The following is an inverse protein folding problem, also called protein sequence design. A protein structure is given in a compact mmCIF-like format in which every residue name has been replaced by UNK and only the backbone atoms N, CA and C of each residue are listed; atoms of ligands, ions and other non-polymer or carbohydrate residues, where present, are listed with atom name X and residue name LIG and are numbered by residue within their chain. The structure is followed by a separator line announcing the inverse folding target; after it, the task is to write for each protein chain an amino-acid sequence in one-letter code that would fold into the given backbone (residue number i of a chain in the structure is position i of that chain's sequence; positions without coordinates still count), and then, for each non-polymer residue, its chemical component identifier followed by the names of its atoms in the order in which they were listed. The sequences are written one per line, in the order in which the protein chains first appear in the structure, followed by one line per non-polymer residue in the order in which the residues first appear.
data_IF_048064908988
#
_entry.id   IF_048064908988
#
_cell.length_a   1.000
_cell.length_b   1.000
_cell.length_c   1.000
_cell.angle_alpha   90.00
_cell.angle_beta   90.00
_cell.angle_gamma   90.00
#
_symmetry.space_group_name_H-M   'P 1'
#
loop_
_entity.id
_entity.type
_entity.pdbx_description
1 polymer ?
#
# COMPACT_ATOMS: atom_id res chain seq x y z
N UNK A 1 -10.16 -14.35 -11.30
CA UNK A 1 -9.57 -13.46 -10.55
C UNK A 1 -8.47 -13.33 -10.11
N UNK A 2 -7.53 -12.69 -10.11
CA UNK A 2 -6.46 -13.19 -8.92
C UNK A 2 -6.52 -11.75 -7.79
N UNK A 3 -5.83 -11.77 -6.35
CA UNK A 3 -5.98 -10.67 -5.67
C UNK A 3 -4.38 -10.29 -5.39
N UNK A 4 -3.86 -9.43 -4.99
CA UNK A 4 -2.74 -8.75 -4.25
C UNK A 4 -2.62 -7.93 -2.99
N UNK A 5 -1.96 -7.95 -2.17
CA UNK A 5 -1.95 -6.86 -1.17
C UNK A 5 -1.16 -5.65 -1.83
N UNK A 6 -1.48 -4.48 -1.33
CA UNK A 6 -0.68 -3.24 -2.31
C UNK A 6 0.72 -3.15 -1.94
N UNK A 7 1.33 -3.69 -0.99
CA UNK A 7 2.79 -3.12 -0.42
C UNK A 7 3.37 -4.86 -1.28
N UNK A 8 2.72 -5.61 -1.81
CA UNK A 8 2.76 -6.81 -2.84
C UNK A 8 3.31 -7.14 -4.40
N UNK A 9 3.81 -8.02 -4.92
CA UNK A 9 3.65 -8.21 -5.67
C UNK A 9 2.82 -9.73 -6.34
N UNK A 10 2.28 -9.37 -7.55
CA UNK A 10 1.28 -10.30 -7.93
C UNK A 10 2.12 -10.87 -9.21
N UNK A 11 2.50 -12.34 -9.52
CA UNK A 11 2.93 -13.14 -10.62
C UNK A 11 2.07 -14.07 -10.86
N UNK A 12 1.72 -14.06 -12.09
CA UNK A 12 0.72 -14.61 -13.24
C UNK A 12 1.27 -14.97 -14.59
N UNK A 13 1.06 -15.78 -15.34
CA UNK A 13 1.15 -16.53 -16.17
C UNK A 13 0.47 -16.87 -17.48
N UNK A 14 1.09 -17.21 -18.75
CA UNK A 14 0.13 -17.34 -19.66
C UNK A 14 -0.61 -18.64 -19.06
N UNK A 15 -0.43 -19.77 -18.49
CA UNK A 15 -1.13 -20.81 -18.06
C UNK A 15 -2.02 -20.28 -17.19
N UNK A 16 -1.79 -19.05 -16.18
CA UNK A 16 -2.90 -18.72 -15.55
C UNK A 16 -4.24 -17.91 -16.31
N UNK A 17 -3.80 -17.28 -16.92
CA UNK A 17 -4.37 -16.59 -18.29
C UNK A 17 -5.50 -17.79 -19.45
N UNK A 18 -4.62 -18.28 -19.48
CA UNK A 18 -5.59 -19.56 -20.00
C UNK A 18 -6.45 -20.46 -19.59
N UNK A 19 -6.52 -20.28 -18.34
CA UNK A 19 -7.39 -21.35 -17.05
C UNK A 19 -8.86 -21.11 -17.81
N UNK A 20 -9.00 -21.93 -18.06
CA UNK A 20 -10.73 -22.01 -18.70
C UNK A 20 -10.95 -21.97 -20.26
N UNK A 21 -9.64 -21.44 -20.68
CA UNK A 21 -9.76 -21.29 -22.30
C UNK A 21 -10.14 -22.72 -22.79
N UNK A 22 -10.19 -23.13 -23.84
CA UNK A 22 -10.82 -24.25 -25.07
C UNK A 22 -10.95 -23.77 -26.32
N UNK A 23 -10.69 -24.41 -26.92
CA UNK A 23 -10.53 -24.11 -28.52
C UNK A 23 -11.35 -25.41 -28.65
N UNK A 24 -12.28 -25.12 -30.01
CA UNK A 24 -13.62 -26.35 -30.54
C UNK A 24 -13.05 -27.25 -31.46
N UNK A 25 -11.90 -26.54 -31.98
CA UNK A 25 -11.11 -27.39 -32.98
C UNK A 25 -10.22 -28.23 -32.26
N UNK A 26 -9.62 -28.17 -31.19
CA UNK A 26 -8.60 -28.59 -30.33
C UNK A 26 -7.41 -27.65 -30.74
N UNK A 27 -7.17 -26.82 -31.33
CA UNK A 27 -5.68 -26.00 -31.48
C UNK A 27 -5.18 -26.21 -30.17
N UNK A 28 -4.19 -25.46 -30.15
CA UNK A 28 -3.24 -25.06 -29.12
C UNK A 28 -3.25 -23.41 -28.70
N UNK A 29 -3.67 -23.14 -27.52
CA UNK A 29 -3.98 -21.58 -27.30
C UNK A 29 -2.18 -21.11 -26.93
N UNK A 30 -2.46 -19.76 -27.12
CA UNK A 30 -1.09 -18.88 -26.70
C UNK A 30 -2.09 -17.96 -26.11
N UNK A 31 -1.08 -17.01 -25.31
CA UNK A 31 -1.55 -15.66 -24.95
C UNK A 31 -0.50 -14.46 -25.60
N UNK A 32 -1.30 -13.58 -25.79
CA UNK A 32 -0.33 -12.25 -26.43
C UNK A 32 -1.14 -10.56 -26.44
N UNK A 33 0.01 -9.51 -25.91
CA UNK A 33 -0.64 -8.50 -25.64
C UNK A 33 -1.29 -8.33 -24.61
N UNK A 34 -0.54 -8.87 -23.14
CA UNK A 34 -1.03 -8.16 -21.92
C UNK A 34 -0.98 -6.86 -21.52
N UNK A 35 -1.71 -5.68 -21.49
CA UNK A 35 -1.54 -4.73 -21.06
C UNK A 35 -2.24 -4.20 -19.78
N UNK A 36 -1.81 -3.41 -19.16
CA UNK A 36 -2.42 -2.16 -17.92
C UNK A 36 -2.20 -1.00 -18.99
N UNK A 37 -3.55 -0.06 -18.46
CA UNK A 37 -3.39 1.16 -19.19
C UNK A 37 -3.59 2.30 -17.91
N UNK A 38 -4.20 1.34 -16.63
CA UNK A 38 -4.21 2.26 -15.49
C UNK A 38 -3.16 3.15 -14.95
N UNK A 39 -2.80 3.73 -14.20
CA UNK A 39 -2.12 4.32 -13.32
C UNK A 39 -1.89 3.98 -11.83
N UNK A 40 -2.37 2.71 -11.23
CA UNK A 40 -2.42 2.52 -9.86
C UNK A 40 -1.65 1.45 -9.79
N UNK A 41 -0.57 0.85 -10.45
CA UNK A 41 0.59 0.15 -10.47
C UNK A 41 1.67 0.30 -11.84
N UNK A 42 2.39 -0.61 -11.83
CA UNK A 42 3.20 -1.38 -12.79
C UNK A 42 3.25 -2.67 -13.13
N UNK A 43 2.89 -2.92 -14.41
CA UNK A 43 2.51 -4.40 -15.17
C UNK A 43 4.07 -4.08 -15.83
N UNK A 44 4.80 -5.39 -15.69
CA UNK A 44 5.74 -5.54 -16.46
C UNK A 44 5.87 -7.35 -16.65
N UNK A 45 6.08 -7.39 -18.56
CA UNK A 45 6.27 -8.71 -19.05
C UNK A 45 7.86 -8.92 -18.88
N UNK A 46 7.77 -10.36 -18.40
CA UNK A 46 9.04 -10.95 -18.19
C UNK A 46 9.68 -11.58 -19.38
N UNK A 47 8.67 -11.65 -20.52
CA UNK A 47 9.22 -12.21 -22.06
C UNK A 47 9.40 -13.61 -21.86
N UNK A 48 8.88 -14.09 -20.62
CA UNK A 48 8.96 -15.56 -20.37
C UNK A 48 7.49 -16.49 -20.70
N UNK A 49 6.23 -15.65 -20.54
CA UNK A 49 5.49 -16.19 -20.51
C UNK A 49 5.10 -15.78 -18.82
N UNK A 50 5.87 -15.02 -17.91
CA UNK A 50 5.23 -14.71 -16.62
C UNK A 50 5.08 -12.92 -17.04
N UNK A 51 4.54 -12.69 -15.87
CA UNK A 51 4.09 -11.16 -16.12
C UNK A 51 4.15 -10.49 -14.42
N UNK A 52 4.61 -9.76 -13.95
CA UNK A 52 5.20 -8.88 -12.77
C UNK A 52 4.11 -7.90 -12.38
N UNK A 53 3.26 -7.68 -11.44
CA UNK A 53 2.33 -6.53 -11.24
C UNK A 53 2.37 -5.83 -10.07
N UNK A 54 2.73 -4.52 -9.46
CA UNK A 54 3.48 -4.50 -8.04
C UNK A 54 2.41 -3.07 -8.29
N UNK A 55 1.10 -3.11 -7.73
CA UNK A 55 0.34 -1.96 -6.69
C UNK A 55 1.15 -0.42 -6.65
N UNK A 56 0.75 0.88 -7.08
CA UNK A 56 1.28 1.86 -5.94
C UNK A 56 1.16 1.97 -4.63
N UNK A 57 1.70 2.20 -3.78
CA UNK A 57 1.84 2.46 -2.77
C UNK A 57 0.75 3.20 -1.60
N UNK A 58 0.15 2.41 -1.19
CA UNK A 58 -1.40 2.95 -0.48
C UNK A 58 -2.41 3.33 -1.67
N UNK A 59 -2.30 2.22 -2.63
CA UNK A 59 -3.20 2.02 -3.45
C UNK A 59 -4.06 0.63 -2.92
N UNK A 60 -5.60 1.01 -2.96
CA UNK A 60 -6.18 -0.12 -2.54
C UNK A 60 -7.56 -0.23 -3.45
N UNK A 61 -7.91 -1.12 -4.50
CA UNK A 61 -9.21 -1.48 -4.96
C UNK A 61 -9.19 -2.22 -6.17
N UNK A 62 -9.89 -2.43 -7.38
CA UNK A 62 -9.83 -3.50 -8.41
C UNK A 62 -9.19 -2.69 -9.83
N UNK A 63 -8.39 -3.07 -10.41
CA UNK A 63 -7.85 -3.07 -11.77
C UNK A 63 -7.71 -4.18 -12.37
N UNK A 64 -7.74 -3.91 -13.84
CA UNK A 64 -8.48 -4.76 -14.78
C UNK A 64 -6.94 -4.64 -16.11
N UNK A 65 -6.85 -5.93 -16.51
CA UNK A 65 -5.94 -6.10 -17.48
C UNK A 65 -6.60 -6.52 -19.16
N UNK A 66 -5.97 -6.27 -19.85
CA UNK A 66 -6.40 -6.60 -21.34
C UNK A 66 -5.60 -7.88 -21.36
N UNK A 67 -5.92 -8.54 -22.34
CA UNK A 67 -4.93 -9.93 -22.82
C UNK A 67 -5.41 -10.01 -24.70
N UNK A 68 -4.67 -10.66 -25.35
CA UNK A 68 -5.46 -11.56 -26.53
C UNK A 68 -4.84 -12.94 -25.97
N UNK A 69 -6.16 -14.17 -26.75
CA UNK A 69 -5.71 -15.11 -26.78
C UNK A 69 -5.60 -15.63 -28.15
N UNK A 70 -4.86 -16.27 -28.64
CA UNK A 70 -4.88 -16.87 -30.30
C UNK A 70 -4.72 -18.47 -30.15
N UNK A 71 -5.44 -18.60 -31.23
CA UNK A 71 -5.23 -20.48 -31.78
C UNK A 71 -3.91 -20.51 -32.92
N UNK A 72 -3.42 -19.46 -33.01
CA UNK A 72 -2.22 -19.17 -34.40
C UNK A 72 -3.18 -18.83 -35.55
N UNK A 73 -4.42 -18.71 -35.55
CA UNK A 73 -5.31 -18.12 -36.58
C UNK A 73 -6.19 -17.55 -37.06
N UNK A 74 -6.85 -17.28 -35.55
CA UNK A 74 -7.60 -16.11 -34.80
C UNK A 74 -7.25 -15.74 -33.65
N UNK A 75 -7.08 -14.60 -33.60
CA UNK A 75 -7.35 -13.66 -32.23
C UNK A 75 -8.38 -13.35 -31.48
N UNK A 76 -8.59 -13.37 -30.09
CA UNK A 76 -9.97 -13.00 -29.36
C UNK A 76 -8.98 -12.05 -28.02
N UNK A 77 -10.19 -10.84 -27.79
CA UNK A 77 -9.22 -10.37 -26.55
C UNK A 77 -10.18 -10.86 -25.35
N UNK A 78 -9.64 -10.59 -24.79
CA UNK A 78 -10.11 -11.09 -23.06
C UNK A 78 -9.51 -10.36 -21.91
N UNK A 79 -10.25 -10.28 -20.82
CA UNK A 79 -9.88 -9.04 -19.64
C UNK A 79 -9.82 -9.83 -18.74
N UNK A 80 -8.93 -9.70 -17.43
CA UNK A 80 -9.11 -9.76 -16.00
C UNK A 80 -9.14 -9.33 -15.20
N UNK A 81 -9.56 -9.15 -13.59
CA UNK A 81 -9.78 -8.42 -12.67
C UNK A 81 -8.64 -9.14 -11.55
N UNK A 82 -8.17 -7.71 -11.25
CA UNK A 82 -7.06 -7.81 -9.65
C UNK A 82 -7.69 -7.43 -8.95
N UNK A 83 -7.47 -7.85 -7.50
CA UNK A 83 -8.06 -7.12 -6.28
C UNK A 83 -7.07 -6.14 -5.81
N UNK A 84 -7.30 -5.17 -5.22
CA UNK A 84 -5.42 -4.85 -4.40
C UNK A 84 -6.21 -5.02 -3.19
N UNK A 85 -5.86 -5.09 -2.01
CA UNK A 85 -6.65 -5.07 -0.92
C UNK A 85 -5.39 -4.13 0.08
N UNK A 86 -6.11 -3.54 0.70
CA UNK A 86 -5.09 -2.64 1.81
C UNK A 86 -4.19 -3.90 2.72
N UNK A 87 -3.36 -2.80 3.28
CA UNK A 87 -2.37 -3.63 4.45
C UNK A 87 -2.75 -2.32 5.26
N UNK A 88 -2.22 -2.64 6.64
CA UNK A 88 -2.51 -1.67 7.47
C UNK A 88 -1.03 -0.72 7.64
N UNK A 89 -0.85 0.19 7.61
CA UNK A 89 0.67 0.87 7.52
C UNK A 89 0.61 1.21 9.13
N UNK A 90 1.72 1.50 9.62
CA UNK A 90 2.45 1.84 10.89
C UNK A 90 2.56 3.51 10.57
N UNK A 91 1.71 3.94 11.80
CA UNK A 91 1.72 5.84 11.68
C UNK A 91 2.95 6.10 11.88
N UNK A 92 3.20 7.56 10.55
CA UNK A 92 4.52 7.91 10.64
C UNK A 92 5.02 9.44 11.55
N UNK A 93 5.84 9.68 11.75
CA UNK A 93 5.82 11.23 12.56
C UNK A 93 7.23 11.54 12.77
N UNK A 94 7.23 13.14 12.24
CA UNK A 94 8.09 13.96 12.17
C UNK A 94 8.92 14.24 13.46
N UNK A 95 9.82 15.14 13.87
CA UNK A 95 10.86 15.38 14.81
C UNK A 95 10.01 16.74 15.26
N UNK A 96 9.80 16.91 16.60
CA UNK A 96 9.23 18.00 17.15
C UNK A 96 10.10 18.99 18.05
N UNK A 97 10.23 19.83 18.26
CA UNK A 97 11.67 20.78 18.58
C UNK A 97 10.83 22.14 19.85
N UNK A 98 10.78 22.15 21.04
CA UNK A 98 10.32 23.16 21.82
C UNK A 98 11.81 23.58 22.35
N UNK A 99 11.60 24.60 23.43
CA UNK A 99 11.99 25.44 24.09
C UNK A 99 11.72 26.38 25.10
N UNK A 100 12.06 25.36 26.09
CA UNK A 100 11.28 26.41 27.78
C UNK A 100 12.43 27.21 28.42
N UNK A 101 12.62 28.02 29.53
CA UNK A 101 13.37 28.53 30.37
C UNK A 101 13.74 27.51 31.57
N UNK A 102 15.04 27.19 31.89
CA UNK A 102 15.25 26.16 32.95
C UNK A 102 14.01 25.89 33.95
N UNK A 103 13.49 27.26 34.59
CA UNK A 103 12.88 27.52 36.11
C UNK A 103 11.27 27.64 35.09
N UNK A 104 10.90 26.74 34.23
CA UNK A 104 9.90 26.72 33.04
C UNK A 104 8.95 25.22 33.73
N UNK A 105 7.73 25.03 32.69
CA UNK A 105 7.02 24.10 32.45
C UNK A 105 6.37 24.05 31.04
N UNK A 106 6.50 23.40 30.22
CA UNK A 106 5.99 23.34 29.13
C UNK A 106 4.76 22.29 29.04
N UNK A 107 3.60 22.39 28.70
CA UNK A 107 2.45 21.11 28.89
C UNK A 107 2.15 21.27 27.01
N UNK A 108 2.55 20.24 26.56
CA UNK A 108 2.34 19.83 25.79
C UNK A 108 0.65 18.63 25.12
N UNK A 109 -0.05 19.12 24.41
CA UNK A 109 -1.49 18.54 24.20
C UNK A 109 -1.17 17.44 22.95
N UNK A 110 -2.22 16.29 23.02
CA UNK A 110 -2.28 15.37 21.79
C UNK A 110 -1.72 16.01 20.91
N UNK A 111 -2.92 17.59 20.51
CA UNK A 111 -2.84 18.14 18.93
C UNK A 111 -1.50 18.73 18.63
N UNK A 112 -0.50 19.19 19.82
CA UNK A 112 0.99 19.57 19.27
C UNK A 112 1.84 18.01 19.01
N UNK A 113 1.80 17.09 20.17
CA UNK A 113 2.59 15.45 20.02
C UNK A 113 2.24 14.74 18.68
N UNK A 114 0.97 15.31 18.04
CA UNK A 114 0.51 14.60 16.92
C UNK A 114 0.95 15.44 15.51
N UNK A 115 1.35 16.81 15.75
CA UNK A 115 1.32 18.04 14.36
C UNK A 115 2.01 17.48 13.38
N UNK A 116 3.11 16.77 13.35
CA UNK A 116 4.00 16.11 12.58
C UNK A 116 3.49 14.47 12.55
N UNK A 117 2.72 13.67 13.06
CA UNK A 117 1.85 12.50 12.90
C UNK A 117 1.41 12.45 11.65
N UNK A 118 1.16 11.15 11.27
CA UNK A 118 -0.03 11.00 10.06
C UNK A 118 0.08 9.11 10.10
N UNK A 119 -1.11 8.72 9.76
CA UNK A 119 -1.71 7.48 9.27
C UNK A 119 -2.06 7.35 7.88
N UNK A 120 -1.30 6.42 7.46
CA UNK A 120 -1.94 6.22 5.80
C UNK A 120 -3.66 6.27 5.28
N UNK A 121 -3.79 4.98 6.02
CA UNK A 121 -5.57 4.82 6.07
C UNK A 121 -6.64 5.74 7.02
N UNK A 122 -5.24 6.86 8.09
CA UNK A 122 -6.28 8.05 8.63
C UNK A 122 -6.50 7.13 9.75
N UNK A 123 -5.92 6.43 10.49
CA UNK A 123 -6.33 5.73 12.17
C UNK A 123 -6.01 6.67 12.91
N UNK A 124 -6.79 6.95 13.80
CA UNK A 124 -7.21 7.71 15.23
C UNK A 124 -5.77 7.99 15.64
N UNK A 125 -4.77 8.40 15.97
CA UNK A 125 -3.44 8.37 16.72
C UNK A 125 -3.73 9.19 18.20
N UNK A 126 -2.76 8.56 18.81
CA UNK A 126 -2.65 8.69 20.25
C UNK A 126 -1.13 8.52 20.71
N UNK A 127 -0.16 10.12 20.92
CA UNK A 127 0.94 10.14 21.55
C UNK A 127 0.64 9.63 22.83
N UNK A 128 1.30 8.55 23.14
CA UNK A 128 1.81 8.30 25.03
C UNK A 128 3.30 7.70 25.10
N UNK A 129 3.31 7.61 26.40
CA UNK A 129 4.74 7.15 27.10
C UNK A 129 5.87 8.24 26.56
N UNK A 130 5.20 9.81 26.73
CA UNK A 130 6.54 10.44 26.52
C UNK A 130 7.33 10.61 26.96
N UNK A 131 8.87 10.37 27.02
CA UNK A 131 10.12 10.33 27.85
C UNK A 131 10.58 11.75 27.72
N UNK A 132 11.50 12.04 28.54
CA UNK A 132 12.42 13.22 28.42
C UNK A 132 14.45 12.64 29.05
N UNK A 133 15.26 13.23 28.55
CA UNK A 133 16.62 12.83 28.86
C UNK A 133 17.03 13.86 30.16
N UNK A 134 18.06 13.73 30.19
CA UNK A 134 18.47 14.57 31.87
C UNK A 134 17.59 14.37 33.00
N UNK A 135 17.59 15.52 33.67
CA UNK A 135 17.07 16.02 35.00
C UNK A 135 15.62 16.39 35.00
N UNK A 136 15.11 16.20 33.40
CA UNK A 136 13.68 16.87 33.54
C UNK A 136 12.92 15.50 34.06
N UNK A 137 11.23 16.05 34.04
CA UNK A 137 10.41 15.13 34.64
C UNK A 137 9.05 15.49 33.76
N UNK A 138 8.65 14.33 33.84
CA UNK A 138 7.45 14.41 32.97
C UNK A 138 6.17 13.61 33.78
N UNK A 139 4.99 14.58 33.60
CA UNK A 139 3.94 14.39 34.34
C UNK A 139 3.05 14.00 33.14
N UNK A 140 2.41 12.48 33.36
CA UNK A 140 1.07 12.37 32.04
C UNK A 140 -0.16 13.09 32.76
N UNK A 141 -0.86 13.89 32.20
CA UNK A 141 -2.42 14.41 32.91
C UNK A 141 -3.65 13.92 32.09
N UNK A 142 -4.73 13.81 33.24
CA UNK A 142 -5.90 13.02 32.67
C UNK A 142 -6.58 13.14 31.48
N UNK A 143 -6.47 14.23 30.66
CA UNK A 143 -6.55 15.04 29.57
C UNK A 143 -5.55 14.37 28.50
N UNK A 144 -4.47 13.57 28.47
CA UNK A 144 -3.67 13.21 27.71
C UNK A 144 -3.05 13.68 26.97
N UNK A 145 -3.02 15.24 27.61
CA UNK A 145 -1.50 16.31 27.12
C UNK A 145 -0.34 15.23 28.80
N UNK A 146 0.78 15.70 27.95
CA UNK A 146 2.11 16.02 29.02
C UNK A 146 2.65 17.32 29.21
N UNK A 147 2.73 17.01 30.98
CA UNK A 147 3.63 18.66 31.86
C UNK A 147 5.36 17.93 31.76
N UNK A 148 6.14 18.55 30.83
CA UNK A 148 7.81 18.45 31.17
C UNK A 148 8.05 19.74 31.96
N UNK A 149 8.87 18.91 32.78
CA UNK A 149 9.37 20.42 33.99
C UNK A 149 10.96 20.22 33.79
N UNK A 150 12.16 20.77 33.83
CA UNK A 150 13.15 20.45 33.29
C UNK A 150 14.07 20.06 34.29
#
# INVERSE_FOLDING_TARGET
QFSVEEDGTLIFTDADLLTGATDIEGDNLTVEGVTYDGGDGILTDNGNGTYTFAPNENFNGDVNFGFDVSDGTDTVSANIDVSVTAVDDAPVSGDLAYSIDEDGSIRLSQEQLLSQASDVEGDDLTASDLTVGGDATVVANDDGSFTITP
#
